data_IF_245261151074
#
_entry.id   IF_245261151074
#
_cell.length_a   1.000
_cell.length_b   1.000
_cell.length_c   1.000
_cell.angle_alpha   90.00
_cell.angle_beta   90.00
_cell.angle_gamma   90.00
#
_symmetry.space_group_name_H-M   'P 1'
#
loop_
_entity.id
_entity.type
_entity.pdbx_description
1 polymer ?
#
# COMPACT_ATOMS: atom_id res chain seq x y z
N UNK A 1 5.93 -0.04 -3.74
CA UNK A 1 4.28 0.60 -3.48
C UNK A 1 4.05 1.58 -4.24
N UNK A 2 2.77 1.38 -4.94
CA UNK A 2 2.29 2.07 -6.20
C UNK A 2 1.84 3.32 -5.00
N UNK A 3 2.12 4.76 -5.34
CA UNK A 3 1.13 5.66 -5.19
C UNK A 3 0.82 6.90 -5.92
N UNK A 4 -0.53 7.15 -5.74
CA UNK A 4 -1.41 8.13 -6.79
C UNK A 4 -1.27 9.80 -5.86
N UNK A 5 -1.01 10.55 -6.43
CA UNK A 5 -1.59 12.24 -6.07
C UNK A 5 -2.23 12.59 -6.84
N UNK A 6 -3.45 13.15 -6.14
CA UNK A 6 -4.46 14.16 -6.93
C UNK A 6 -4.92 15.26 -6.01
N UNK A 7 -4.64 16.83 -6.80
CA UNK A 7 -5.30 18.06 -6.03
C UNK A 7 -6.68 18.01 -6.18
N UNK A 8 -7.36 18.40 -5.61
CA UNK A 8 -8.95 19.01 -5.51
C UNK A 8 -8.59 20.25 -5.08
N UNK A 9 -9.30 21.65 -5.24
CA UNK A 9 -10.03 22.56 -5.06
C UNK A 9 -10.99 22.70 -4.68
N UNK A 10 -11.20 23.60 -3.81
CA UNK A 10 -12.66 23.53 -2.84
C UNK A 10 -13.02 25.26 -2.89
N UNK A 11 -13.45 26.11 -4.16
CA UNK A 11 -13.40 27.22 -3.91
C UNK A 11 -14.09 27.80 -2.83
N UNK A 12 -15.42 26.95 -2.73
CA UNK A 12 -16.40 27.97 -2.23
C UNK A 12 -16.32 27.58 -0.61
N UNK A 13 -15.09 26.84 -0.54
CA UNK A 13 -14.42 26.94 1.14
C UNK A 13 -13.74 27.34 1.32
N UNK A 14 -12.82 27.85 0.75
CA UNK A 14 -11.08 28.23 0.47
C UNK A 14 -10.51 27.24 1.34
N UNK A 15 -10.41 26.00 0.77
CA UNK A 15 -10.01 24.68 1.49
C UNK A 15 -9.82 23.93 0.29
N UNK A 16 -8.04 23.62 -0.08
CA UNK A 16 -7.06 23.00 -0.82
C UNK A 16 -6.99 21.75 -0.55
N UNK A 17 -7.52 20.62 -1.03
CA UNK A 17 -7.84 19.12 -0.04
C UNK A 17 -6.57 18.51 -1.29
N UNK A 18 -5.77 17.89 -1.07
CA UNK A 18 -4.66 17.07 -1.38
C UNK A 18 -5.03 15.23 -0.86
N UNK A 19 -5.45 14.57 -2.11
CA UNK A 19 -5.32 12.85 -1.90
C UNK A 19 -4.01 12.32 -2.28
N UNK A 20 -3.33 11.38 -1.44
CA UNK A 20 -2.56 10.64 -1.33
C UNK A 20 -2.99 9.13 -1.59
N UNK A 21 -3.30 8.40 -2.83
CA UNK A 21 -3.70 7.11 -2.78
C UNK A 21 -2.46 6.16 -2.53
N UNK A 22 -2.56 5.09 -1.86
CA UNK A 22 -1.30 4.51 -1.16
C UNK A 22 -2.11 2.75 -2.06
N UNK A 23 -1.56 1.92 -2.66
CA UNK A 23 -1.76 0.22 -2.79
C UNK A 23 -0.13 -0.59 -2.49
N UNK A 24 -0.85 -1.38 -1.99
CA UNK A 24 0.67 -2.69 -1.68
C UNK A 24 0.68 -2.70 -3.12
N UNK A 25 2.02 -3.89 -2.56
CA UNK A 25 1.70 -4.95 -4.31
C UNK A 25 1.22 -5.92 -3.93
N UNK A 26 0.83 -6.17 -2.70
CA UNK A 26 -0.39 -7.59 -2.80
C UNK A 26 -1.48 -7.39 -2.92
N UNK A 27 -1.69 -6.37 -2.58
CA UNK A 27 -3.62 -5.63 -2.81
C UNK A 27 -4.15 -6.85 -3.87
N UNK A 28 -4.98 -7.25 -2.98
CA UNK A 28 -5.60 -8.19 -4.57
C UNK A 28 -6.85 -7.57 -5.35
N UNK A 29 -7.35 -6.86 -4.79
CA UNK A 29 -8.37 -5.51 -5.75
C UNK A 29 -7.32 -4.21 -5.78
N UNK A 30 -6.65 -4.02 -6.57
CA UNK A 30 -5.87 -3.08 -6.75
C UNK A 30 -6.31 -1.32 -6.80
N UNK A 31 -7.73 -1.59 -7.39
CA UNK A 31 -8.89 -0.15 -7.44
C UNK A 31 -9.48 -0.26 -6.04
N UNK A 32 -9.57 -0.79 -5.57
CA UNK A 32 -10.74 -1.11 -3.84
C UNK A 32 -9.07 -1.10 -2.75
N UNK A 33 -8.88 -1.92 -2.74
CA UNK A 33 -7.91 -2.32 -1.91
C UNK A 33 -6.46 -1.25 -1.85
N UNK A 34 -6.86 0.27 -0.96
CA UNK A 34 -5.61 1.27 -0.80
C UNK A 34 -6.35 2.22 0.30
N UNK A 35 -4.91 2.45 0.54
CA UNK A 35 -4.75 3.56 2.18
C UNK A 35 -5.00 4.85 1.03
N UNK A 36 -5.75 5.33 1.44
CA UNK A 36 -6.11 6.83 0.96
C UNK A 36 -5.96 8.25 2.41
N UNK A 37 -4.96 8.83 2.01
CA UNK A 37 -5.02 10.18 3.00
C UNK A 37 -5.46 11.57 2.12
N UNK A 38 -6.39 12.13 2.87
CA UNK A 38 -6.72 13.15 2.42
C UNK A 38 -6.16 14.22 3.32
N UNK A 39 -5.28 15.37 2.77
CA UNK A 39 -4.96 16.19 3.53
C UNK A 39 -5.73 18.01 3.22
N UNK A 40 -6.35 18.24 4.26
CA UNK A 40 -7.83 19.18 4.34
C UNK A 40 -6.64 20.53 4.46
N UNK A 41 -6.41 21.16 3.85
CA UNK A 41 -5.61 22.41 4.07
C UNK A 41 -6.30 23.92 3.81
N UNK A 42 -7.04 24.31 4.64
CA UNK A 42 -7.63 25.79 4.79
C UNK A 42 -6.79 26.65 4.86
N UNK A 43 -6.99 28.11 3.67
CA UNK A 43 -6.60 29.33 4.08
C UNK A 43 -6.48 29.67 5.46
N UNK A 44 -8.10 30.12 6.00
CA UNK A 44 -7.89 30.05 7.43
C UNK A 44 -8.06 28.91 8.67
N UNK A 45 -7.63 28.93 9.60
CA UNK A 45 -7.77 27.69 10.12
C UNK A 45 -6.71 26.51 10.17
N UNK A 46 -7.65 25.51 10.60
CA UNK A 46 -6.66 24.28 11.64
C UNK A 46 -6.87 23.21 10.14
N UNK A 47 -5.45 22.53 9.73
CA UNK A 47 -5.29 22.15 8.77
C UNK A 47 -5.68 20.34 9.23
N UNK A 48 -6.72 19.75 8.71
CA UNK A 48 -6.79 18.55 9.13
C UNK A 48 -6.22 16.95 8.22
N UNK A 49 -6.00 16.20 8.20
CA UNK A 49 -6.06 14.56 7.24
C UNK A 49 -7.07 13.69 7.82
N UNK A 50 -7.81 13.43 6.90
CA UNK A 50 -8.61 12.20 6.52
C UNK A 50 -7.84 10.85 6.26
N UNK A 51 -7.97 9.69 6.88
CA UNK A 51 -7.38 8.29 6.77
C UNK A 51 -8.00 7.77 6.54
N UNK A 52 -7.97 6.79 5.53
CA UNK A 52 -8.98 5.65 4.97
C UNK A 52 -8.01 4.31 4.52
N UNK A 53 -8.93 3.30 4.80
CA UNK A 53 -8.49 2.32 4.90
C UNK A 53 -9.18 1.57 4.07
N UNK A 54 -9.08 1.09 3.06
CA UNK A 54 -10.58 0.63 2.10
C UNK A 54 -9.51 -0.51 1.89
N UNK A 55 -10.57 -1.88 2.01
CA UNK A 55 -10.79 -3.17 1.04
C UNK A 55 -11.99 -4.14 0.63
N UNK A 56 -11.85 -4.21 -0.66
CA UNK A 56 -13.00 -5.31 -1.07
C UNK A 56 -12.68 -7.06 0.03
N UNK A 57 -14.08 -6.92 0.59
CA UNK A 57 -14.22 -8.39 1.19
C UNK A 57 -15.64 -9.18 0.80
N UNK A 58 -15.24 -10.10 0.41
CA UNK A 58 -16.76 -10.77 -0.26
C UNK A 58 -17.53 -9.70 -1.16
N UNK A 59 -16.70 -9.52 -2.26
CA UNK A 59 -17.69 -8.40 -3.25
C UNK A 59 -18.19 -6.82 -2.47
N UNK A 60 -17.84 -7.00 -1.19
CA UNK A 60 -18.08 -5.34 -0.82
C UNK A 60 -16.84 -4.72 -0.40
N UNK A 61 -17.27 -3.26 0.03
CA UNK A 61 -15.81 -2.90 -0.01
C UNK A 61 -15.86 -2.45 1.51
N UNK A 62 -14.84 -2.40 2.39
CA UNK A 62 -15.13 -2.46 3.54
C UNK A 62 -13.99 -1.06 3.97
N UNK A 63 -14.77 -0.28 4.63
CA UNK A 63 -13.61 1.14 4.70
C UNK A 63 -12.94 1.64 6.27
N UNK A 64 -12.45 1.49 6.74
CA UNK A 64 -12.22 2.17 8.27
C UNK A 64 -11.91 3.95 7.83
N UNK A 65 -12.37 4.62 8.39
CA UNK A 65 -11.63 6.15 8.66
C UNK A 65 -11.25 6.71 9.70
N UNK A 66 -10.61 7.44 9.43
CA UNK A 66 -9.96 8.12 11.11
C UNK A 66 -9.57 9.50 10.58
N UNK A 67 -10.01 10.97 11.17
CA UNK A 67 -9.23 12.05 11.58
C UNK A 67 -8.36 12.16 12.12
N UNK A 68 -7.70 13.24 11.75
CA UNK A 68 -6.56 13.49 12.73
C UNK A 68 -5.82 15.11 12.13
N UNK A 69 -5.55 15.45 13.22
CA UNK A 69 -4.70 16.67 13.60
C UNK A 69 -3.60 16.35 12.89
N UNK A 70 -2.71 17.58 12.76
CA UNK A 70 -1.71 17.52 12.33
C UNK A 70 -0.40 16.73 13.59
N UNK A 71 -0.75 16.93 15.11
CA UNK A 71 0.22 16.54 15.81
C UNK A 71 -0.37 15.11 16.11
N UNK A 72 -1.53 14.40 15.66
CA UNK A 72 -1.53 12.67 15.69
C UNK A 72 -0.97 12.30 14.75
N UNK A 73 -0.67 12.87 13.36
CA UNK A 73 -0.05 12.16 12.31
C UNK A 73 1.30 12.31 12.37
N UNK A 74 1.93 13.35 13.39
CA UNK A 74 3.39 13.35 14.15
C UNK A 74 3.85 12.25 14.93
N UNK A 75 2.47 11.60 15.63
CA UNK A 75 2.61 10.50 16.53
C UNK A 75 2.45 9.22 15.99
N UNK A 76 1.70 9.56 14.81
CA UNK A 76 1.28 8.33 13.69
C UNK A 76 2.22 8.01 13.35
N UNK A 77 3.43 8.90 12.77
CA UNK A 77 4.40 8.81 11.95
C UNK A 77 5.97 7.93 13.28
N UNK A 78 5.85 8.61 14.04
CA UNK A 78 6.87 8.19 15.21
C UNK A 78 6.62 6.96 15.54
N UNK A 79 4.98 6.54 15.87
CA UNK A 79 4.76 4.43 16.12
C UNK A 79 5.09 4.12 15.47
N UNK A 80 4.80 3.97 13.25
CA UNK A 80 5.66 3.60 12.37
C UNK A 80 6.89 3.58 12.87
N UNK A 81 8.16 4.46 12.71
CA UNK A 81 9.64 4.77 12.78
C UNK A 81 9.87 4.01 14.07
N UNK A 82 8.82 4.06 14.63
CA UNK A 82 9.78 2.95 16.49
C UNK A 82 9.03 1.55 15.78
N UNK A 83 8.43 1.37 15.27
CA UNK A 83 7.92 0.01 14.68
C UNK A 83 9.03 -0.76 13.89
N UNK A 84 9.39 0.22 13.10
CA UNK A 84 9.97 0.06 11.96
C UNK A 84 11.65 -0.27 12.44
N UNK A 85 12.55 0.41 13.67
CA UNK A 85 13.45 0.55 14.53
C UNK A 85 13.43 -0.77 15.14
N UNK A 86 12.53 -1.26 16.28
CA UNK A 86 12.13 -2.63 16.37
C UNK A 86 12.56 -3.52 15.82
N UNK A 87 11.79 -4.00 14.19
CA UNK A 87 12.49 -4.51 13.09
C UNK A 87 13.82 -4.62 12.72
N UNK A 88 14.22 -3.63 12.62
CA UNK A 88 15.75 -3.69 12.23
C UNK A 88 16.94 -4.75 13.46
N UNK A 89 16.59 -4.22 15.02
CA UNK A 89 17.14 -4.59 16.37
C UNK A 89 17.01 -6.08 16.01
N UNK A 90 15.84 -6.79 15.73
CA UNK A 90 14.94 -7.85 16.08
C UNK A 90 15.60 -9.02 14.71
N UNK A 91 16.84 -9.38 15.23
CA UNK A 91 17.46 -10.26 14.37
C UNK A 91 17.17 -11.44 15.08
N UNK A 92 16.47 -13.11 14.49
CA UNK A 92 16.16 -14.31 15.24
C UNK A 92 15.45 -14.45 16.57
N UNK A 93 14.67 -13.21 16.94
CA UNK A 93 13.50 -13.51 17.77
C UNK A 93 12.43 -14.19 17.06
N UNK A 94 11.52 -15.08 17.43
CA UNK A 94 10.51 -15.84 17.30
C UNK A 94 9.45 -15.22 17.83
N UNK A 95 8.93 -13.71 18.29
CA UNK A 95 7.96 -13.30 19.02
C UNK A 95 7.30 -13.01 18.05
N UNK A 96 6.05 -12.96 18.40
CA UNK A 96 4.51 -12.16 17.66
C UNK A 96 5.28 -10.37 17.98
N UNK A 97 5.28 -9.63 17.29
CA UNK A 97 5.98 -8.15 17.68
C UNK A 97 4.83 -7.39 16.98
N UNK A 98 4.22 -6.64 18.21
CA UNK A 98 2.29 -6.23 17.93
C UNK A 98 2.51 -4.59 18.45
N UNK A 99 2.08 -3.46 17.94
CA UNK A 99 2.31 -2.28 18.53
C UNK A 99 0.65 -1.81 18.14
N UNK A 100 0.11 -0.83 18.96
CA UNK A 100 -1.00 -0.46 18.41
C UNK A 100 -0.53 1.36 18.75
N UNK A 101 -1.51 2.02 17.58
CA UNK A 101 -1.62 3.30 17.67
C UNK A 101 -3.46 3.54 18.13
N UNK A 102 -3.85 4.02 19.54
CA UNK A 102 -4.81 4.45 19.48
C UNK A 102 -5.47 6.16 18.73
N UNK A 103 -6.45 5.72 18.39
CA UNK A 103 -7.28 7.62 17.61
C UNK A 103 -8.41 7.84 18.67
N UNK A 104 -8.43 8.70 19.49
CA UNK A 104 -9.03 9.16 20.46
C UNK A 104 -10.55 9.06 19.67
N UNK A 105 -11.83 8.17 20.55
CA UNK A 105 -12.78 8.16 19.74
C UNK A 105 -13.28 7.72 18.46
N UNK A 106 -11.82 6.58 18.16
CA UNK A 106 -12.26 6.64 16.31
C UNK A 106 -11.86 5.33 16.68
N UNK A 107 -11.41 4.54 17.10
CA UNK A 107 -11.03 3.16 16.78
C UNK A 107 -9.01 3.12 17.02
N UNK A 108 -8.85 2.04 16.04
CA UNK A 108 -7.12 1.83 16.36
C UNK A 108 -6.06 1.47 15.32
N UNK A 109 -5.25 1.61 15.24
CA UNK A 109 -3.75 1.31 14.01
C UNK A 109 -3.06 0.13 14.18
N UNK A 110 -3.08 -0.98 14.18
CA UNK A 110 -2.05 -1.97 14.75
C UNK A 110 -1.23 -2.37 13.78
N UNK A 111 0.20 -2.30 13.85
CA UNK A 111 0.75 -2.88 12.87
C UNK A 111 1.95 -4.08 13.79
N UNK A 112 1.99 -5.54 13.22
CA UNK A 112 2.51 -6.33 13.46
C UNK A 112 4.06 -7.07 12.48
N UNK A 113 4.33 -7.60 13.18
CA UNK A 113 5.73 -8.94 11.94
C UNK A 113 4.31 -10.36 11.70
N UNK A 114 4.43 -10.13 11.01
CA UNK A 114 3.77 -11.67 10.50
C UNK A 114 5.32 -12.64 9.75
N UNK A 115 5.51 -13.85 10.31
CA UNK A 115 6.69 -14.74 10.01
C UNK A 115 7.60 -13.83 9.74
N UNK A 116 9.06 -14.08 9.10
CA UNK A 116 9.86 -13.54 8.92
C UNK A 116 9.85 -11.67 8.12
N UNK A 117 9.44 -11.82 7.54
CA UNK A 117 9.37 -11.09 6.60
C UNK A 117 8.36 -9.46 5.62
N UNK A 118 7.13 -10.24 6.71
CA UNK A 118 5.75 -9.24 6.21
C UNK A 118 5.16 -9.05 7.33
N UNK A 119 4.66 -7.37 7.39
CA UNK A 119 4.33 -6.72 8.12
C UNK A 119 2.74 -6.44 7.96
N UNK A 120 1.91 -6.90 9.09
CA UNK A 120 0.55 -6.61 8.56
C UNK A 120 0.15 -5.22 9.33
N UNK A 121 -0.19 -4.36 8.39
CA UNK A 121 -1.05 -2.86 9.07
C UNK A 121 -2.30 -2.86 8.85
N UNK A 122 -2.72 -2.87 10.06
CA UNK A 122 -4.62 -3.14 10.56
C UNK A 122 -5.01 -1.73 11.35
N UNK A 123 -6.65 -1.62 10.54
CA UNK A 123 -7.13 -0.57 11.06
C UNK A 123 -8.71 -1.23 12.01
N UNK A 124 -8.69 -1.24 12.77
CA UNK A 124 -10.30 -1.34 13.20
C UNK A 124 -10.50 0.27 13.74
N UNK A 125 -12.20 0.24 13.17
CA UNK A 125 -12.76 0.95 13.56
C UNK A 125 -13.56 1.02 14.94
N UNK A 126 -14.62 2.08 15.55
CA UNK A 126 -15.33 1.73 16.66
C UNK A 126 -16.88 0.79 16.41
N UNK A 127 -16.86 0.30 15.26
CA UNK A 127 -17.57 -0.34 14.97
C UNK A 127 -16.92 -1.46 14.80
N UNK A 128 -15.68 -2.17 15.26
CA UNK A 128 -15.24 -3.66 15.01
C UNK A 128 -15.15 -4.18 13.93
N UNK A 129 -14.95 -2.98 12.80
CA UNK A 129 -15.02 -3.80 11.69
C UNK A 129 -13.29 -3.16 11.36
N UNK A 130 -12.88 -4.50 10.42
CA UNK A 130 -11.44 -4.25 10.45
C UNK A 130 -11.08 -4.44 9.21
N UNK A 131 -9.85 -3.70 8.64
CA UNK A 131 -9.43 -3.33 7.64
C UNK A 131 -7.56 -3.91 7.39
N UNK A 132 -7.16 -4.62 6.24
CA UNK A 132 -5.69 -4.82 6.96
C UNK A 132 -5.16 -4.60 5.38
N UNK A 133 -3.70 -4.80 5.13
CA UNK A 133 -2.67 -4.73 4.24
C UNK A 133 -1.41 -5.35 4.79
N UNK A 134 -0.40 -6.05 3.81
CA UNK A 134 0.38 -6.81 3.87
C UNK A 134 1.20 -5.96 3.23
N UNK A 135 2.72 -5.57 4.02
CA UNK A 135 3.41 -4.90 3.75
C UNK A 135 4.82 -5.61 4.00
N UNK A 136 5.97 -5.87 2.68
CA UNK A 136 7.49 -6.41 2.98
C UNK A 136 7.95 -4.98 3.77
N UNK A 137 9.38 -5.15 4.35
CA UNK A 137 9.98 -4.22 5.07
C UNK A 137 10.31 -3.07 4.60
N UNK A 138 10.81 -2.66 2.74
CA UNK A 138 10.87 -1.89 1.97
C UNK A 138 9.29 -0.98 1.96
N UNK A 139 8.24 -1.72 1.88
CA UNK A 139 6.66 -1.17 1.33
C UNK A 139 6.25 -0.51 2.67
N UNK A 140 6.80 -0.77 3.82
CA UNK A 140 6.65 0.02 5.25
C UNK A 140 7.62 0.82 5.16
N UNK A 141 9.20 0.94 5.20
CA UNK A 141 9.92 2.31 4.89
C UNK A 141 9.10 3.30 3.39
N UNK A 142 8.46 2.80 2.68
CA UNK A 142 8.17 3.96 1.56
C UNK A 142 7.05 4.18 2.18
N UNK A 143 6.44 3.14 2.94
CA UNK A 143 4.91 3.86 3.83
C UNK A 143 5.47 5.33 4.80
N UNK A 144 6.25 4.83 5.39
CA UNK A 144 6.86 5.69 6.54
C UNK A 144 7.05 7.09 5.66
N UNK A 145 7.92 7.10 4.39
CA UNK A 145 8.30 7.94 3.85
C UNK A 145 7.02 9.04 2.87
N UNK A 146 6.27 8.15 2.86
CA UNK A 146 4.73 8.66 2.25
C UNK A 146 4.01 9.53 3.28
N UNK A 147 3.89 9.06 4.38
CA UNK A 147 3.47 10.20 5.68
C UNK A 147 4.15 11.32 6.05
N UNK A 148 5.68 11.00 5.98
CA UNK A 148 6.35 12.02 6.20
C UNK A 148 6.32 13.21 5.30
N UNK A 149 6.53 12.65 4.03
CA UNK A 149 6.38 13.66 2.97
C UNK A 149 4.58 14.36 2.85
N UNK A 150 3.86 13.76 3.22
CA UNK A 150 2.63 14.44 3.52
C UNK A 150 2.59 15.59 4.92
N UNK A 151 2.92 14.85 5.62
CA UNK A 151 3.12 15.68 7.18
C UNK A 151 4.47 17.30 6.83
N UNK A 152 5.00 16.75 6.49
CA UNK A 152 6.09 18.21 5.78
C UNK A 152 5.42 18.85 4.61
N UNK A 153 4.62 18.68 3.72
CA UNK A 153 4.27 18.92 2.40
C UNK A 153 5.04 18.76 1.63
N UNK A 154 5.89 17.71 1.63
CA UNK A 154 7.09 17.42 0.32
C UNK A 154 6.32 17.13 -0.90
N UNK A 155 5.67 16.56 -1.04
CA UNK A 155 4.89 16.13 -2.37
C UNK A 155 4.58 17.08 -3.07
N UNK A 156 4.16 18.31 -2.82
CA UNK A 156 3.60 19.28 -3.10
C UNK A 156 4.37 20.45 -4.33
N UNK A 157 5.96 19.87 -3.74
CA UNK A 157 7.34 20.70 -4.37
C UNK A 157 7.77 19.46 -4.91
N UNK A 158 7.69 17.97 -4.93
CA UNK A 158 8.59 16.62 -6.16
C UNK A 158 8.01 16.22 -6.77
N UNK A 159 6.36 16.49 -6.80
CA UNK A 159 5.35 15.67 -8.00
C UNK A 159 6.32 15.96 -9.01
N UNK A 160 7.09 16.35 -9.53
CA UNK A 160 7.72 16.72 -10.79
C UNK A 160 9.03 15.40 -11.10
N UNK A 161 9.48 15.60 -10.08
CA UNK A 161 10.46 14.05 -9.88
C UNK A 161 10.39 13.27 -10.30
N UNK A 162 9.48 12.32 -9.23
CA UNK A 162 9.25 10.90 -9.19
C UNK A 162 8.10 10.53 -10.74
N UNK A 163 7.91 11.92 -11.48
CA UNK A 163 7.55 11.35 -13.11
C UNK A 163 8.68 10.93 -14.39
N UNK A 164 9.77 10.29 -13.58
CA UNK A 164 10.89 9.70 -14.53
C UNK A 164 10.37 8.25 -14.53
N UNK A 165 9.82 7.71 -15.86
CA UNK A 165 9.08 6.67 -16.11
C UNK A 165 10.22 6.24 -16.61
N UNK A 166 10.87 4.65 -16.35
CA UNK A 166 12.19 4.23 -17.14
C UNK A 166 11.86 4.07 -18.70
N UNK A 167 10.89 4.53 -18.59
CA UNK A 167 10.64 4.53 -20.71
C UNK A 167 11.35 5.92 -21.19
N UNK A 168 11.31 6.77 -20.15
CA UNK A 168 11.56 8.44 -20.90
C UNK A 168 13.53 8.24 -21.05
N UNK A 169 13.93 7.54 -20.23
CA UNK A 169 15.36 7.17 -20.91
C UNK A 169 15.66 6.38 -21.94
N UNK A 170 14.66 6.00 -22.33
CA UNK A 170 14.79 5.28 -23.95
C UNK A 170 14.58 5.62 -24.83
N UNK A 171 14.36 7.36 -25.04
CA UNK A 171 13.97 8.03 -25.88
C UNK A 171 15.24 8.84 -26.54
N UNK A 172 15.72 8.56 -25.86
CA UNK A 172 17.39 9.51 -26.14
C UNK A 172 18.23 8.59 -27.02
N UNK A 173 17.69 8.12 -28.10
CA UNK A 173 18.74 7.84 -28.97
C UNK A 173 17.70 7.74 -30.55
N UNK A 174 17.89 8.96 -31.32
CA UNK A 174 18.00 8.37 -32.53
C UNK A 174 17.21 7.80 -33.36
N UNK A 175 16.05 8.78 -34.10
CA UNK A 175 15.35 8.65 -35.41
C UNK A 175 15.97 7.74 -36.27
N UNK A 176 16.42 6.98 -37.16
CA UNK A 176 16.29 6.47 -38.51
C UNK A 176 15.18 5.92 -38.93
N UNK A 177 14.84 6.06 -40.16
CA UNK A 177 13.96 5.83 -41.06
C UNK A 177 13.65 4.50 -41.72
N UNK A 178 12.18 4.45 -41.44
CA UNK A 178 11.23 3.51 -42.82
C UNK A 178 12.38 1.92 -43.04
N UNK A 179 11.74 1.14 -42.53
CA UNK A 179 10.93 0.15 -44.03
C UNK A 179 9.70 -1.07 -44.02
N UNK A 180 8.35 -0.39 -44.66
CA UNK A 180 7.32 -1.69 -44.16
C UNK A 180 7.38 -2.46 -45.04
N UNK A 181 7.21 -3.71 -44.29
CA UNK A 181 7.48 -5.08 -44.85
C UNK A 181 6.08 -5.44 -43.98
N UNK A 182 4.64 -5.93 -44.63
CA UNK A 182 3.64 -6.43 -44.52
C UNK A 182 4.23 -8.23 -43.43
N UNK A 183 3.55 -8.46 -42.25
CA UNK A 183 3.38 -9.82 -41.67
C UNK A 183 1.60 -9.53 -41.06
N UNK A 184 0.58 -9.79 -41.34
CA UNK A 184 -0.46 -10.69 -40.80
C UNK A 184 0.09 -11.41 -40.10
N UNK A 185 0.14 -11.37 -38.82
CA UNK A 185 0.16 -12.22 -37.51
C UNK A 185 -1.05 -12.96 -37.37
N UNK A 186 -1.40 -13.72 -37.81
CA UNK A 186 -1.95 -15.09 -37.46
C UNK A 186 -2.18 -15.10 -36.06
N UNK A 187 -3.83 -14.66 -36.11
CA UNK A 187 -4.57 -15.16 -34.91
C UNK A 187 -3.66 -16.35 -34.01
N UNK A 188 -3.41 -16.57 -33.25
CA UNK A 188 -2.91 -17.75 -32.69
C UNK A 188 -3.72 -18.19 -31.48
N UNK A 189 -4.41 -19.16 -31.58
CA UNK A 189 -5.91 -19.35 -31.01
C UNK A 189 -5.63 -20.70 -29.70
N UNK A 190 -4.55 -20.95 -29.08
CA UNK A 190 -4.11 -21.08 -28.15
C UNK A 190 -3.29 -20.41 -27.06
N UNK A 191 -3.64 -19.65 -26.16
CA UNK A 191 -2.89 -18.48 -25.50
C UNK A 191 -3.27 -19.63 -24.01
N UNK A 192 -1.91 -20.15 -24.00
CA UNK A 192 -1.01 -21.23 -22.74
C UNK A 192 -0.47 -20.28 -22.17
N UNK A 193 -0.74 -19.42 -21.05
CA UNK A 193 -0.21 -18.85 -19.92
C UNK A 193 1.96 -19.34 -20.20
N UNK A 194 2.67 -18.72 -20.15
CA UNK A 194 4.15 -18.95 -20.00
C UNK A 194 3.96 -19.83 -18.49
N UNK A 195 5.60 -19.87 -18.25
CA UNK A 195 5.58 -20.32 -16.60
C UNK A 195 5.38 -19.47 -15.90
N UNK A 196 6.01 -18.02 -16.19
CA UNK A 196 6.25 -16.67 -15.11
C UNK A 196 4.95 -16.21 -14.74
N UNK A 197 3.83 -16.71 -15.89
CA UNK A 197 2.10 -15.84 -15.72
C UNK A 197 2.15 -17.39 -14.75
N UNK A 198 2.00 -18.08 -15.26
CA UNK A 198 1.76 -19.21 -14.37
C UNK A 198 1.96 -19.32 -12.92
N UNK A 199 3.19 -19.41 -12.56
CA UNK A 199 3.79 -18.96 -11.28
C UNK A 199 3.34 -17.50 -10.58
N UNK A 200 3.06 -16.47 -11.22
CA UNK A 200 2.02 -15.66 -11.21
C UNK A 200 0.88 -15.61 -10.36
N UNK A 201 0.06 -15.89 -11.27
CA UNK A 201 -1.36 -16.28 -10.78
C UNK A 201 -1.32 -17.11 -9.59
N UNK A 202 -0.37 -18.42 -9.65
CA UNK A 202 -0.35 -19.24 -8.97
C UNK A 202 0.10 -18.40 -7.40
N UNK A 203 0.88 -17.31 -7.45
CA UNK A 203 1.06 -16.45 -6.13
C UNK A 203 0.30 -15.51 -5.43
N UNK A 204 -0.37 -14.83 -6.63
CA UNK A 204 -1.60 -13.96 -6.41
C UNK A 204 -2.78 -15.04 -5.87
N UNK A 205 -3.12 -16.32 -6.46
CA UNK A 205 -3.72 -17.41 -5.28
C UNK A 205 -3.75 -17.63 -3.92
N UNK A 206 -2.06 -17.64 -3.40
CA UNK A 206 -1.38 -18.22 -2.38
C UNK A 206 -1.47 -16.75 -1.63
N UNK A 207 -1.56 -15.33 -2.48
CA UNK A 207 -2.05 -14.20 -1.14
C UNK A 207 -3.75 -14.39 -0.97
N UNK A 208 -4.60 -14.68 -1.55
CA UNK A 208 -5.74 -14.52 -1.39
C UNK A 208 -6.01 -15.57 -0.32
N UNK A 209 -5.19 -17.18 -0.49
CA UNK A 209 -5.35 -17.69 0.72
C UNK A 209 -4.83 -17.39 2.16
N UNK A 210 -3.57 -16.46 1.86
CA UNK A 210 -3.09 -16.04 2.92
C UNK A 210 -4.04 -15.15 3.86
N UNK A 211 -4.72 -14.36 3.11
CA UNK A 211 -5.45 -13.05 3.18
C UNK A 211 -7.05 -13.62 4.28
N UNK A 212 -7.34 -14.62 3.90
CA UNK A 212 -8.33 -15.22 3.99
C UNK A 212 -8.11 -16.27 5.30
N UNK A 213 -6.82 -16.99 5.41
CA UNK A 213 -6.44 -17.63 6.95
C UNK A 213 -6.00 -16.24 7.43
N UNK A 214 -5.87 -14.82 7.30
CA UNK A 214 -5.76 -14.07 8.14
C UNK A 214 -6.94 -13.42 8.59
N UNK A 215 -8.11 -13.53 8.06
CA UNK A 215 -9.25 -12.97 8.57
C UNK A 215 -10.01 -13.91 9.28
N UNK A 216 -9.56 -15.44 8.86
CA UNK A 216 -10.42 -16.59 9.95
C UNK A 216 -9.43 -17.06 11.46
N UNK A 217 -8.34 -16.47 11.63
CA UNK A 217 -7.41 -16.12 12.54
C UNK A 217 -6.28 -17.83 12.61
N UNK A 218 -6.32 -18.41 11.57
CA UNK A 218 -6.15 -19.44 10.76
C UNK A 218 -4.28 -19.84 11.11
N UNK A 219 -3.51 -19.58 11.93
CA UNK A 219 -2.26 -20.00 12.25
C UNK A 219 -2.00 -20.76 11.42
N UNK A 220 -2.32 -21.65 11.63
CA UNK A 220 -1.63 -23.03 11.16
C UNK A 220 -1.80 -23.23 9.29
N UNK A 221 -2.91 -22.70 8.87
CA UNK A 221 -3.02 -22.35 7.82
C UNK A 221 -2.59 -21.36 7.13
N UNK A 222 -2.29 -19.88 7.47
CA UNK A 222 -1.27 -19.22 7.33
C UNK A 222 0.11 -19.40 7.30
N UNK A 223 1.29 -20.07 8.35
CA UNK A 223 1.90 -20.42 7.76
C UNK A 223 2.55 -21.34 6.66
N UNK A 224 1.68 -22.50 6.74
CA UNK A 224 1.49 -23.70 5.45
C UNK A 224 1.77 -22.65 3.89
N UNK A 225 0.53 -21.69 4.02
CA UNK A 225 1.51 -20.93 2.55
C UNK A 225 2.14 -20.09 2.31
N UNK A 226 2.80 -18.88 3.77
CA UNK A 226 3.76 -18.42 3.66
C UNK A 226 4.65 -19.65 3.34
N UNK A 227 5.05 -20.82 3.71
CA UNK A 227 6.25 -21.65 3.69
C UNK A 227 6.02 -21.97 1.90
N UNK A 228 5.30 -21.99 1.83
CA UNK A 228 5.21 -22.54 0.13
C UNK A 228 5.14 -21.12 -1.04
N UNK A 229 4.65 -20.03 -0.26
CA UNK A 229 5.79 -18.61 -1.00
C UNK A 229 6.78 -19.04 -0.85
N UNK A 230 7.01 -18.80 -0.02
CA UNK A 230 9.27 -18.69 0.05
C UNK A 230 10.12 -19.38 -1.21
N UNK A 231 9.13 -20.55 -2.13
CA UNK A 231 9.68 -21.19 -2.91
C UNK A 231 9.62 -20.75 -4.08
N UNK A 232 9.22 -19.15 -4.20
CA UNK A 232 8.83 -18.92 -5.44
C UNK A 232 9.30 -17.50 -4.99
N UNK A 233 9.65 -16.63 -3.98
CA UNK A 233 10.70 -15.63 -3.74
C UNK A 233 12.27 -15.71 -3.69
N UNK A 234 12.45 -16.95 -3.87
CA UNK A 234 13.83 -17.33 -4.07
C UNK A 234 14.47 -17.46 -5.39
N UNK A 235 14.89 -16.21 -6.40
CA UNK A 235 16.01 -16.02 -7.28
C UNK A 235 16.40 -14.81 -7.00
#
# INVERSE_FOLDING_TARGET
MEVKYMEIFEDELNKLTYCTEVTTAKSLNKFTDKIKVFYHKYITGESYFDFYFGRTYKGKLIENKFYMFKEDLRLYIHFLKNFYNVLKITVNKQSDIIHYFFIKDQGEICISLIGEDYVKLASEDNSKTRVFFLLNKDELSDYITIMENIYYERSVINGLDYLKNPLDEANGKSYNKENNKNLEKEVNRDYVLSQREKNNVYLQALYALVDEALDRKDKKTFYSICDQMKKYNKK
#
